data_IF_826011545130
#
_entry.id   IF_826011545130
#
_cell.length_a   1.000
_cell.length_b   1.000
_cell.length_c   1.000
_cell.angle_alpha   90.00
_cell.angle_beta   90.00
_cell.angle_gamma   90.00
#
_symmetry.space_group_name_H-M   'P 1'
#
loop_
_entity.id
_entity.type
_entity.pdbx_description
1 polymer ?
#
# COMPACT_ATOMS: atom_id res chain seq x y z
N UNK A 1 -5.59 4.82 -3.48
CA UNK A 1 -6.63 5.38 -4.78
C UNK A 1 -6.54 6.78 -4.47
N UNK A 2 -6.01 7.44 -5.70
CA UNK A 2 -5.91 8.61 -5.56
C UNK A 2 -7.55 9.29 -6.17
N UNK A 3 -8.38 9.93 -5.20
CA UNK A 3 -9.61 10.35 -5.25
C UNK A 3 -9.28 11.10 -6.41
N UNK A 4 -10.43 11.05 -7.30
CA UNK A 4 -10.77 12.57 -8.20
C UNK A 4 -10.53 13.66 -7.87
N UNK A 5 -11.23 13.46 -6.69
CA UNK A 5 -10.96 15.85 -6.62
C UNK A 5 -9.43 15.84 -5.86
N UNK A 6 -8.90 14.89 -5.57
CA UNK A 6 -7.02 14.91 -5.85
C UNK A 6 -6.63 15.46 -7.32
N UNK A 7 -6.79 14.83 -8.27
CA UNK A 7 -6.80 14.84 -9.62
C UNK A 7 -7.01 15.80 -10.13
N UNK A 8 -8.41 16.48 -9.73
CA UNK A 8 -9.05 17.97 -10.02
C UNK A 8 -8.08 18.85 -9.14
N UNK A 9 -8.09 18.92 -8.33
CA UNK A 9 -7.45 20.23 -7.70
C UNK A 9 -5.73 20.20 -8.26
N UNK A 10 -5.19 19.23 -8.55
CA UNK A 10 -4.29 19.11 -8.98
C UNK A 10 -3.84 19.86 -10.71
N UNK A 11 -5.31 19.66 -11.60
CA UNK A 11 -5.00 20.24 -12.68
C UNK A 11 -5.40 21.84 -12.07
N UNK A 12 -6.47 22.05 -11.64
CA UNK A 12 -6.47 23.23 -11.17
C UNK A 12 -5.19 24.54 -10.77
N UNK A 13 -4.86 23.76 -10.19
CA UNK A 13 -3.69 24.21 -9.78
C UNK A 13 -2.44 24.30 -10.38
N UNK A 14 -2.30 23.83 -11.70
CA UNK A 14 -1.88 23.69 -13.23
C UNK A 14 -2.42 24.94 -13.79
N UNK A 15 -3.52 25.26 -13.89
CA UNK A 15 -4.15 26.01 -14.78
C UNK A 15 -4.11 27.35 -14.01
N UNK A 16 -4.44 27.33 -12.73
CA UNK A 16 -3.66 28.68 -12.54
C UNK A 16 -2.33 28.83 -12.55
N UNK A 17 -1.35 28.29 -12.23
CA UNK A 17 0.27 28.34 -12.53
C UNK A 17 0.51 29.10 -13.52
N UNK A 18 -0.34 28.21 -14.98
CA UNK A 18 -0.56 28.78 -16.28
C UNK A 18 -0.80 30.28 -16.40
N UNK A 19 -2.20 30.40 -15.96
CA UNK A 19 -2.33 31.76 -15.91
C UNK A 19 -1.56 32.37 -15.11
N UNK A 20 -0.61 31.91 -14.04
CA UNK A 20 0.06 33.34 -13.40
C UNK A 20 1.48 33.45 -14.08
N UNK A 21 1.85 32.43 -14.64
CA UNK A 21 3.23 32.54 -15.15
C UNK A 21 2.78 33.76 -16.56
N UNK A 22 1.40 33.25 -17.57
CA UNK A 22 1.17 33.94 -18.84
C UNK A 22 1.16 35.22 -18.88
N UNK A 23 0.37 35.97 -17.27
CA UNK A 23 0.65 37.34 -17.44
C UNK A 23 1.32 38.32 -16.98
N UNK A 24 2.93 37.54 -16.78
CA UNK A 24 3.91 38.62 -17.00
C UNK A 24 4.48 39.24 -17.87
N UNK A 25 3.54 40.55 -18.54
CA UNK A 25 4.76 41.48 -19.01
C UNK A 25 5.41 42.17 -18.73
N UNK A 26 6.05 42.27 -17.22
CA UNK A 26 7.18 42.71 -16.89
C UNK A 26 7.82 41.95 -15.84
N UNK A 27 8.54 41.92 -15.70
CA UNK A 27 9.86 40.80 -14.88
C UNK A 27 10.38 41.93 -13.75
N UNK A 28 9.14 42.08 -12.72
CA UNK A 28 9.52 43.05 -11.37
C UNK A 28 9.28 41.37 -10.69
N UNK A 29 10.60 41.18 -10.52
CA UNK A 29 11.08 40.49 -9.92
C UNK A 29 11.14 39.47 -8.97
N UNK A 30 9.75 39.77 -7.70
CA UNK A 30 9.97 39.17 -6.44
C UNK A 30 8.65 38.76 -6.53
N UNK A 31 7.30 39.20 -7.09
CA UNK A 31 5.98 38.51 -7.19
C UNK A 31 6.50 37.35 -7.89
N UNK A 32 6.82 37.60 -8.91
CA UNK A 32 7.34 36.27 -10.14
C UNK A 32 8.27 35.21 -9.11
N UNK A 33 8.62 35.59 -8.33
CA UNK A 33 9.90 34.42 -7.44
C UNK A 33 9.12 34.07 -6.75
N UNK A 34 8.27 35.03 -5.96
CA UNK A 34 7.39 34.93 -4.92
C UNK A 34 6.41 33.74 -5.76
N UNK A 35 5.83 33.32 -6.39
CA UNK A 35 4.99 32.72 -7.13
C UNK A 35 5.33 31.80 -7.84
N UNK A 36 5.99 31.06 -7.80
CA UNK A 36 7.35 30.15 -8.59
C UNK A 36 7.16 29.85 -7.36
N UNK A 37 8.37 30.58 -6.02
CA UNK A 37 8.28 29.31 -4.92
C UNK A 37 7.32 28.96 -4.32
N UNK A 38 5.71 29.52 -4.34
CA UNK A 38 4.87 28.85 -3.73
C UNK A 38 4.27 27.73 -4.33
N UNK A 39 4.10 27.58 -5.65
CA UNK A 39 3.98 26.61 -6.41
C UNK A 39 4.98 25.25 -6.04
N UNK A 40 6.37 25.80 -5.85
CA UNK A 40 7.18 24.28 -5.52
C UNK A 40 7.03 24.14 -3.96
N UNK A 41 6.36 25.27 -3.29
CA UNK A 41 6.23 24.56 -1.91
C UNK A 41 5.31 23.52 -1.74
N UNK A 42 3.99 24.54 -2.66
CA UNK A 42 2.55 23.49 -3.23
C UNK A 42 3.54 22.29 -3.66
N UNK A 43 3.74 22.09 -4.60
CA UNK A 43 4.03 20.82 -5.26
C UNK A 43 5.31 19.63 -3.96
N UNK A 44 6.10 20.30 -3.21
CA UNK A 44 7.03 19.48 -2.52
C UNK A 44 5.63 19.04 -1.30
N UNK A 45 4.60 19.88 -0.74
CA UNK A 45 3.70 19.30 -0.14
C UNK A 45 3.15 18.70 -0.37
N UNK A 46 2.75 17.95 -1.75
CA UNK A 46 1.61 17.41 -2.29
C UNK A 46 2.23 15.92 -2.27
N UNK A 47 3.47 16.34 -2.59
CA UNK A 47 4.60 14.78 -2.54
C UNK A 47 4.62 14.59 -1.14
N UNK A 48 4.95 15.34 -0.19
CA UNK A 48 4.79 14.89 1.19
C UNK A 48 3.57 13.91 1.30
N UNK A 49 2.46 14.23 1.32
CA UNK A 49 1.32 13.63 1.48
C UNK A 49 1.16 12.16 0.72
N UNK A 50 1.39 12.60 -0.50
CA UNK A 50 1.71 11.52 -1.54
C UNK A 50 2.27 10.09 -0.76
N UNK A 51 3.74 10.58 -0.28
CA UNK A 51 4.76 9.71 0.05
C UNK A 51 4.48 9.30 1.38
N UNK A 52 3.93 10.06 2.27
CA UNK A 52 3.07 9.81 3.70
C UNK A 52 2.53 8.65 3.52
N UNK A 53 1.24 8.33 2.25
CA UNK A 53 -0.11 7.81 1.92
C UNK A 53 0.35 6.77 1.81
N UNK A 54 1.81 6.21 1.09
CA UNK A 54 2.39 5.17 0.42
C UNK A 54 2.92 4.64 1.67
N UNK A 55 3.53 5.14 2.21
CA UNK A 55 4.33 4.62 4.00
C UNK A 55 3.42 4.03 4.62
N UNK A 56 1.97 4.42 4.61
CA UNK A 56 0.62 4.20 5.31
C UNK A 56 0.54 2.85 4.77
N UNK A 57 0.35 2.83 3.09
CA UNK A 57 -0.35 1.55 2.70
C UNK A 57 0.47 0.67 2.70
N UNK A 58 1.88 0.42 2.55
CA UNK A 58 3.12 -0.11 3.34
C UNK A 58 2.72 -1.34 4.43
N UNK A 59 3.06 -0.05 5.31
CA UNK A 59 2.99 -0.30 6.79
C UNK A 59 1.96 -1.48 6.94
N UNK A 60 1.03 -0.99 6.16
CA UNK A 60 -1.07 -1.71 6.96
C UNK A 60 -0.58 -3.32 5.95
N UNK A 61 -0.19 -3.28 4.77
CA UNK A 61 0.20 -4.62 4.12
C UNK A 61 1.37 -5.26 5.04
N UNK A 62 2.35 -4.57 5.06
CA UNK A 62 3.20 -5.41 6.03
C UNK A 62 2.67 -6.45 7.18
N UNK A 63 1.94 -5.15 8.17
CA UNK A 63 1.00 -6.01 9.28
C UNK A 63 0.54 -7.11 8.89
N UNK A 64 -0.59 -6.80 7.99
CA UNK A 64 -1.17 -7.80 7.62
C UNK A 64 -0.47 -9.03 7.15
N UNK A 65 0.31 -9.40 6.33
CA UNK A 65 1.11 -9.83 5.93
C UNK A 65 1.79 -10.77 7.16
N UNK A 66 1.87 -9.75 8.13
CA UNK A 66 3.06 -10.34 9.19
C UNK A 66 1.78 -11.27 10.40
N UNK A 67 0.86 -11.08 10.27
CA UNK A 67 -0.81 -11.35 10.82
C UNK A 67 -1.08 -12.86 10.62
N UNK A 68 -0.94 -12.94 9.13
CA UNK A 68 -1.60 -14.11 8.43
C UNK A 68 0.18 -15.28 8.19
N UNK A 69 1.23 -14.45 8.04
CA UNK A 69 2.28 -15.55 8.58
C UNK A 69 2.70 -16.18 10.25
N UNK A 70 1.50 -15.46 11.21
CA UNK A 70 1.70 -15.56 12.68
C UNK A 70 0.71 -17.11 12.55
N UNK A 71 -0.44 -16.08 12.01
CA UNK A 71 -1.57 -17.36 11.74
C UNK A 71 -0.98 -18.89 11.42
N UNK A 72 -0.31 -18.79 10.67
CA UNK A 72 -0.10 -20.24 9.82
C UNK A 72 0.73 -20.53 11.01
N UNK A 73 1.99 -20.03 11.53
CA UNK A 73 2.78 -20.58 12.49
C UNK A 73 2.60 -20.99 13.42
N UNK A 74 1.15 -20.31 14.05
CA UNK A 74 0.23 -21.03 15.60
C UNK A 74 -0.25 -22.12 15.02
N UNK A 75 -1.05 -22.49 13.75
CA UNK A 75 -1.50 -23.84 12.85
C UNK A 75 -0.16 -24.78 12.85
N UNK A 76 0.80 -24.63 12.56
CA UNK A 76 2.15 -25.49 12.29
C UNK A 76 2.64 -25.98 13.75
N UNK A 77 2.51 -25.16 14.70
CA UNK A 77 3.00 -24.97 16.49
C UNK A 77 1.98 -26.07 16.76
N UNK A 78 0.78 -25.46 16.80
CA UNK A 78 -0.68 -26.76 17.50
C UNK A 78 -0.19 -28.16 16.76
N UNK A 79 -0.36 -28.73 15.73
CA UNK A 79 0.13 -29.66 14.73
C UNK A 79 1.51 -30.31 15.55
N UNK A 80 2.12 -29.77 15.75
CA UNK A 80 3.69 -30.47 16.68
C UNK A 80 3.28 -30.57 17.61
N UNK A 81 2.63 -29.76 18.71
CA UNK A 81 2.73 -29.89 19.91
C UNK A 81 1.17 -31.00 19.84
N UNK A 82 0.62 -31.61 19.13
CA UNK A 82 -0.71 -32.17 19.38
C UNK A 82 0.21 -34.00 18.68
N UNK A 83 1.27 -33.73 18.00
CA UNK A 83 1.75 -35.04 17.28
C UNK A 83 2.65 -35.52 18.65
N UNK A 84 3.58 -34.38 19.53
CA UNK A 84 4.58 -34.13 20.68
C UNK A 84 3.44 -35.32 22.01
N UNK A 85 2.45 -34.66 22.14
CA UNK A 85 1.65 -34.81 22.94
C UNK A 85 1.30 -36.32 23.04
N UNK A 86 1.40 -37.38 21.96
CA UNK A 86 0.45 -37.85 21.08
C UNK A 86 -0.72 -38.28 21.28
N UNK A 87 -1.41 -37.17 21.06
CA UNK A 87 -2.91 -36.58 20.79
C UNK A 87 -3.80 -37.89 20.16
N UNK A 88 -4.76 -37.85 19.85
CA UNK A 88 -5.66 -38.67 19.63
C UNK A 88 -5.33 -38.51 18.05
N UNK A 89 -5.11 -39.57 17.27
CA UNK A 89 -5.01 -39.75 15.76
C UNK A 89 -5.88 -38.70 15.03
N UNK A 90 -7.14 -38.82 15.27
CA UNK A 90 -8.35 -37.83 14.55
C UNK A 90 -8.45 -36.46 14.90
N UNK A 91 -7.42 -36.44 16.04
CA UNK A 91 -7.41 -34.39 16.19
C UNK A 91 -5.93 -34.25 15.35
N UNK A 92 -4.79 -35.12 15.21
CA UNK A 92 -3.59 -34.73 14.58
C UNK A 92 -4.31 -34.45 13.32
N UNK A 93 -5.40 -35.76 12.62
CA UNK A 93 -5.35 -35.22 11.36
C UNK A 93 -6.27 -34.46 10.99
N UNK A 94 -7.81 -33.57 12.10
CA UNK A 94 -7.89 -32.68 11.79
C UNK A 94 -7.11 -31.34 11.46
N UNK A 95 -5.99 -31.19 12.44
CA UNK A 95 -5.42 -30.21 12.41
C UNK A 95 -4.46 -30.07 11.06
N UNK A 96 -3.75 -31.08 10.77
CA UNK A 96 -3.01 -31.11 9.76
C UNK A 96 -3.93 -31.20 7.96
N UNK A 97 -5.13 -31.77 8.58
CA UNK A 97 -6.15 -31.29 6.94
C UNK A 97 -6.41 -29.52 7.32
N UNK A 98 -6.57 -28.49 7.96
CA UNK A 98 -7.19 -27.21 8.53
C UNK A 98 -5.56 -26.57 7.89
N UNK A 99 -4.30 -26.99 8.45
CA UNK A 99 -3.08 -26.76 8.18
C UNK A 99 -3.13 -26.57 6.51
N UNK A 100 -3.05 -27.49 5.86
CA UNK A 100 -2.82 -27.86 4.53
C UNK A 100 -3.97 -26.95 3.99
N UNK A 101 -5.33 -27.25 4.15
CA UNK A 101 -6.22 -26.22 3.38
C UNK A 101 -5.87 -24.78 3.24
N UNK A 102 -5.58 -24.16 4.68
CA UNK A 102 -4.91 -22.50 5.03
C UNK A 102 -3.44 -22.30 3.81
N UNK A 103 -2.84 -23.44 4.00
CA UNK A 103 -1.85 -23.55 2.63
C UNK A 103 -1.62 -23.27 1.83
N UNK A 104 -2.54 -23.98 1.03
CA UNK A 104 -3.85 -24.00 -0.50
C UNK A 104 -4.11 -23.01 -0.57
N UNK A 105 -5.19 -22.44 0.02
CA UNK A 105 -5.83 -21.26 -0.12
C UNK A 105 -4.85 -20.18 -0.20
N UNK A 106 -3.71 -19.73 0.43
CA UNK A 106 -2.92 -18.80 0.84
C UNK A 106 -1.56 -18.86 -0.53
N UNK A 107 -1.10 -20.09 -0.62
CA UNK A 107 -0.60 -20.33 -2.24
C UNK A 107 -1.36 -19.94 -3.24
N UNK A 108 -2.61 -20.22 -3.67
CA UNK A 108 -3.38 -19.81 -4.48
C UNK A 108 -3.39 -18.31 -4.76
N UNK A 109 -3.58 -17.84 -3.55
CA UNK A 109 -3.93 -16.19 -3.66
C UNK A 109 -2.89 -15.44 -3.99
N UNK A 110 -1.65 -16.13 -3.20
CA UNK A 110 -0.22 -15.40 -3.80
C UNK A 110 -0.17 -15.69 -5.54
N UNK A 111 -0.30 -16.90 -5.92
CA UNK A 111 -0.17 -17.11 -7.07
C UNK A 111 -1.12 -16.41 -8.14
N UNK A 112 -1.94 -15.93 -7.83
CA UNK A 112 -3.15 -15.01 -9.02
C UNK A 112 -2.88 -13.37 -8.66
N UNK A 113 -2.61 -13.27 -7.73
CA UNK A 113 -1.69 -11.92 -7.43
C UNK A 113 -0.59 -11.59 -8.20
N UNK A 114 0.09 -12.37 -8.35
CA UNK A 114 1.00 -12.71 -9.04
C UNK A 114 1.25 -12.70 -10.68
N UNK A 115 0.43 -13.33 -11.11
CA UNK A 115 0.10 -13.80 -12.25
C UNK A 115 -0.57 -12.40 -13.01
N UNK A 116 -1.51 -11.64 -11.93
CA UNK A 116 -2.01 -10.27 -11.98
C UNK A 116 -0.96 -9.05 -12.57
N UNK A 117 0.48 -9.58 -12.23
CA UNK A 117 1.53 -8.48 -11.72
C UNK A 117 1.79 -8.62 -13.67
N UNK A 118 2.45 -9.44 -13.98
CA UNK A 118 2.87 -9.77 -15.42
C UNK A 118 2.11 -9.79 -16.55
N UNK A 119 0.48 -8.91 -15.99
CA UNK A 119 -0.49 -8.89 -17.08
C UNK A 119 -0.41 -7.39 -17.46
N UNK A 120 -0.17 -6.64 -17.01
CA UNK A 120 -0.02 -4.89 -16.58
C UNK A 120 1.27 -4.48 -17.69
#
# INVERSE_FOLDING_TARGET
>A
MLNKNNIHLGIIFLQNLVEFLGYSKTPNDEIFKTGIQKAIDIYKYMNKLYLASLKKMEHKECKQIILELETILNKITNLINAIKSDADPALIEELRLERNTLMQDKTKFFKEELDKEDQK
#
